data_IF_560802566585
#
_entry.id   IF_560802566585
#
_cell.length_a   1.000
_cell.length_b   1.000
_cell.length_c   1.000
_cell.angle_alpha   90.00
_cell.angle_beta   90.00
_cell.angle_gamma   90.00
#
_symmetry.space_group_name_H-M   'P 1'
#
loop_
_entity.id
_entity.type
_entity.pdbx_description
1 polymer ?
#
# COMPACT_ATOMS: atom_id res chain seq x y z
N UNK A 1 47.40 -9.41 -2.25
CA UNK A 1 46.15 -9.60 -3.77
C UNK A 1 44.85 -9.96 -3.22
N UNK A 2 44.66 -10.52 -2.33
CA UNK A 2 43.46 -11.52 -2.03
C UNK A 2 42.50 -11.00 -1.92
N UNK A 3 42.96 -10.18 -0.86
CA UNK A 3 41.84 -9.05 -0.07
C UNK A 3 41.41 -8.08 -1.06
N UNK A 4 42.49 -7.46 -1.69
CA UNK A 4 42.41 -6.26 -2.62
C UNK A 4 41.30 -6.68 -4.10
N UNK A 5 42.00 -7.94 -4.66
CA UNK A 5 40.52 -8.38 -5.72
C UNK A 5 38.99 -8.66 -5.24
N UNK A 6 39.06 -9.10 -3.21
CA UNK A 6 37.60 -8.89 -3.02
C UNK A 6 37.41 -7.18 -2.68
N UNK A 7 38.21 -6.62 -2.59
CA UNK A 7 37.44 -5.18 -2.14
C UNK A 7 37.02 -4.58 -3.12
N UNK A 8 37.95 -4.85 -4.64
CA UNK A 8 37.68 -4.29 -6.05
C UNK A 8 36.69 -4.65 -6.49
N UNK A 9 36.30 -6.21 -6.79
CA UNK A 9 35.05 -6.77 -6.72
C UNK A 9 33.50 -6.24 -5.84
N UNK A 10 34.26 -5.97 -4.58
CA UNK A 10 32.76 -5.25 -3.64
C UNK A 10 32.77 -3.55 -4.61
N UNK A 11 33.47 -3.00 -4.40
CA UNK A 11 33.62 -1.56 -5.28
C UNK A 11 33.18 -1.44 -6.76
N UNK A 12 33.35 -2.44 -7.48
CA UNK A 12 33.02 -2.43 -9.03
C UNK A 12 31.99 -2.78 -9.71
N UNK A 13 30.82 -3.19 -8.79
CA UNK A 13 29.71 -3.15 -8.74
C UNK A 13 28.46 -2.59 -8.53
N UNK A 14 27.19 -2.29 -9.49
CA UNK A 14 25.86 -1.79 -8.43
C UNK A 14 25.75 -2.01 -7.05
N UNK A 15 24.99 -1.35 -6.79
CA UNK A 15 24.28 -0.57 -5.43
C UNK A 15 23.97 -1.63 -4.60
N UNK A 16 24.00 -2.68 -4.50
CA UNK A 16 23.42 -4.19 -3.95
C UNK A 16 24.73 -4.67 -2.89
N UNK A 17 25.57 -4.33 -3.09
CA UNK A 17 26.90 -4.92 -2.22
C UNK A 17 27.15 -4.13 -0.57
N UNK A 18 27.17 -4.93 0.17
CA UNK A 18 27.71 -4.15 1.50
C UNK A 18 28.43 -4.59 2.37
N UNK A 19 29.45 -4.17 3.00
CA UNK A 19 30.35 -3.66 3.82
C UNK A 19 30.28 -5.55 4.69
N UNK A 20 28.90 -6.00 5.25
CA UNK A 20 28.40 -6.99 6.40
C UNK A 20 27.92 -8.01 5.38
N UNK A 21 27.81 -8.10 4.07
CA UNK A 21 27.59 -9.21 3.51
C UNK A 21 29.17 -9.35 2.94
N UNK A 22 29.66 -8.85 2.26
CA UNK A 22 31.09 -9.05 2.48
C UNK A 22 32.39 -9.51 3.05
N UNK A 23 32.07 -8.96 4.46
CA UNK A 23 32.64 -9.78 5.71
C UNK A 23 31.85 -10.91 5.87
N UNK A 24 30.89 -11.34 5.65
CA UNK A 24 29.90 -12.47 5.69
C UNK A 24 30.56 -13.31 4.82
N UNK A 25 30.76 -13.21 3.60
CA UNK A 25 31.16 -14.40 2.04
C UNK A 25 32.43 -14.35 2.88
N UNK A 26 33.48 -13.87 3.55
CA UNK A 26 34.58 -14.40 3.99
C UNK A 26 34.59 -15.03 4.99
N UNK A 27 33.76 -15.12 6.35
CA UNK A 27 34.05 -15.29 7.07
C UNK A 27 33.10 -17.00 7.17
N UNK A 28 32.38 -16.77 6.14
CA UNK A 28 31.03 -18.04 6.24
C UNK A 28 31.69 -19.11 5.21
N UNK A 29 32.32 -18.24 3.78
CA UNK A 29 32.31 -19.35 3.07
C UNK A 29 34.12 -19.20 2.67
N UNK A 30 34.64 -18.06 2.30
CA UNK A 30 35.49 -18.92 2.02
C UNK A 30 36.71 -18.73 3.30
N UNK A 31 36.43 -19.12 4.25
CA UNK A 31 36.88 -19.69 5.16
C UNK A 31 37.12 -20.91 5.76
N UNK A 32 36.04 -21.69 5.42
CA UNK A 32 35.36 -22.76 5.57
C UNK A 32 36.68 -23.87 5.86
N UNK A 33 37.08 -25.03 6.31
CA UNK A 33 37.56 -25.78 6.11
C UNK A 33 38.00 -27.08 4.81
N UNK A 34 36.67 -26.92 4.44
CA UNK A 34 36.59 -27.63 2.95
C UNK A 34 36.45 -26.73 1.88
N UNK A 35 36.70 -25.08 2.10
CA UNK A 35 36.58 -24.68 0.76
C UNK A 35 37.72 -24.37 0.15
N UNK A 36 37.46 -25.13 -1.36
CA UNK A 36 38.62 -25.17 -2.70
C UNK A 36 38.24 -24.46 -3.57
N UNK A 37 39.27 -23.59 -3.82
CA UNK A 37 38.87 -22.68 -4.72
C UNK A 37 39.05 -23.02 -6.32
N UNK A 38 39.73 -24.51 -6.28
CA UNK A 38 39.46 -25.23 -7.63
C UNK A 38 38.38 -25.64 -7.96
N UNK A 39 37.23 -25.65 -6.81
CA UNK A 39 35.50 -25.66 -7.11
C UNK A 39 35.28 -24.56 -8.12
N UNK A 40 35.62 -23.43 -7.46
CA UNK A 40 35.29 -22.31 -8.31
C UNK A 40 35.73 -22.08 -9.95
N UNK A 41 36.73 -22.89 -10.62
CA UNK A 41 37.03 -23.28 -11.86
C UNK A 41 36.09 -23.15 -13.00
N UNK A 42 35.09 -22.52 -13.91
CA UNK A 42 34.05 -22.87 -14.53
C UNK A 42 32.86 -22.46 -13.83
N UNK A 43 33.06 -21.54 -12.90
CA UNK A 43 31.96 -21.05 -12.09
C UNK A 43 31.18 -19.98 -12.76
N UNK A 44 29.93 -20.33 -13.00
CA UNK A 44 29.00 -19.21 -13.55
C UNK A 44 27.59 -19.83 -12.28
N UNK A 45 27.55 -18.29 -11.66
CA UNK A 45 25.88 -18.39 -11.23
C UNK A 45 24.66 -18.72 -11.60
N UNK A 46 24.90 -18.33 -13.02
CA UNK A 46 23.74 -18.63 -13.77
C UNK A 46 23.23 -20.33 -13.85
N UNK A 47 24.14 -20.60 -14.42
CA UNK A 47 24.48 -22.05 -14.54
C UNK A 47 24.32 -22.69 -13.26
N UNK A 48 24.52 -22.55 -12.05
CA UNK A 48 24.54 -23.26 -10.73
C UNK A 48 23.20 -23.59 -10.53
N UNK A 49 22.35 -21.84 -10.38
CA UNK A 49 21.18 -22.04 -10.57
C UNK A 49 20.18 -22.77 -10.79
N UNK A 50 20.64 -22.90 -12.10
CA UNK A 50 19.90 -24.22 -12.77
C UNK A 50 20.11 -25.48 -12.73
N UNK A 51 21.09 -26.00 -11.99
CA UNK A 51 21.52 -27.07 -11.42
C UNK A 51 20.57 -27.47 -10.14
N UNK A 52 20.98 -26.17 -9.24
CA UNK A 52 20.58 -25.96 -8.01
C UNK A 52 18.76 -26.25 -8.06
N UNK A 53 18.05 -26.69 -8.41
CA UNK A 53 17.24 -26.16 -9.40
C UNK A 53 16.66 -27.35 -9.78
N UNK A 54 17.57 -28.36 -10.65
CA UNK A 54 17.24 -29.72 -11.18
C UNK A 54 17.39 -30.79 -10.34
N UNK A 55 17.77 -30.67 -9.23
CA UNK A 55 18.29 -32.10 -8.30
C UNK A 55 16.85 -31.72 -7.08
N UNK A 56 16.15 -30.78 -6.79
CA UNK A 56 14.56 -31.02 -6.16
C UNK A 56 14.54 -32.00 -7.04
N UNK A 57 14.26 -33.80 -6.33
CA UNK A 57 12.65 -34.48 -7.09
C UNK A 57 11.77 -34.03 -6.79
N UNK A 58 10.93 -34.57 -7.73
CA UNK A 58 9.36 -34.35 -7.91
C UNK A 58 8.83 -34.77 -6.75
N UNK A 59 8.80 -34.04 -4.95
CA UNK A 59 7.34 -34.64 -4.17
C UNK A 59 6.40 -34.67 -4.84
N UNK A 60 5.57 -35.59 -5.42
CA UNK A 60 4.26 -35.72 -5.64
C UNK A 60 3.50 -34.61 -4.45
N UNK A 61 3.24 -33.55 -4.89
CA UNK A 61 1.68 -33.17 -4.48
C UNK A 61 0.79 -34.31 -4.66
N UNK A 62 0.43 -35.00 -3.35
CA UNK A 62 -0.29 -36.24 -3.16
C UNK A 62 -1.56 -34.98 -2.71
N UNK A 63 -2.68 -34.80 -3.02
CA UNK A 63 -4.02 -34.45 -2.51
C UNK A 63 -4.46 -34.90 -0.85
N UNK A 64 -3.73 -36.04 -0.70
CA UNK A 64 -4.15 -36.58 0.50
C UNK A 64 -2.97 -36.28 1.66
N UNK A 65 -2.59 -35.52 1.69
CA UNK A 65 -1.51 -35.28 2.98
C UNK A 65 -2.58 -34.05 3.79
N UNK A 66 -2.68 -34.31 4.92
CA UNK A 66 -3.50 -33.41 6.02
C UNK A 66 -2.64 -32.43 6.31
N UNK A 67 -3.47 -30.93 5.85
CA UNK A 67 -2.48 -29.95 6.60
C UNK A 67 -1.62 -29.68 7.80
N UNK A 68 -0.35 -29.80 7.99
CA UNK A 68 0.00 -29.59 9.10
C UNK A 68 0.47 -27.84 9.25
N UNK A 69 0.54 -27.62 10.22
CA UNK A 69 0.75 -26.23 11.10
C UNK A 69 1.95 -25.81 10.65
N UNK A 70 1.92 -24.61 10.10
CA UNK A 70 3.38 -24.11 9.84
C UNK A 70 3.84 -22.88 10.81
N UNK A 71 5.23 -23.21 11.62
CA UNK A 71 4.93 -22.30 12.47
C UNK A 71 5.91 -20.96 11.63
N UNK A 72 5.83 -19.89 11.60
CA UNK A 72 6.45 -18.62 11.36
C UNK A 72 7.37 -18.11 12.36
N UNK A 73 8.90 -18.02 12.90
CA UNK A 73 9.27 -17.49 13.95
C UNK A 73 9.37 -16.03 13.53
N UNK A 74 9.06 -15.41 14.99
CA UNK A 74 8.97 -14.33 14.96
C UNK A 74 7.62 -13.74 14.51
N UNK A 75 6.45 -14.86 14.46
CA UNK A 75 5.49 -13.89 14.24
C UNK A 75 5.00 -14.16 15.54
N UNK A 76 4.50 -12.66 16.10
CA UNK A 76 3.34 -12.45 17.37
C UNK A 76 1.95 -12.23 16.63
N UNK A 77 0.84 -12.91 17.16
CA UNK A 77 -0.42 -12.69 16.82
C UNK A 77 -0.95 -13.28 17.90
N UNK A 78 -2.29 -12.51 18.15
CA UNK A 78 -3.28 -12.64 19.05
C UNK A 78 -4.51 -13.63 18.07
N UNK A 79 -5.19 -14.71 19.04
CA UNK A 79 -6.29 -15.23 18.76
C UNK A 79 -7.61 -14.33 18.53
N UNK A 80 -8.25 -14.29 17.04
CA UNK A 80 -9.03 -13.58 16.47
C UNK A 80 -10.36 -13.61 17.53
N UNK A 81 -10.43 -14.98 18.05
CA UNK A 81 -11.90 -15.57 19.12
C UNK A 81 -11.53 -14.56 20.37
N UNK A 82 -10.39 -14.72 20.71
CA UNK A 82 -10.19 -13.93 21.87
C UNK A 82 -10.39 -12.38 22.16
N UNK A 83 -9.64 -11.75 20.64
CA UNK A 83 -9.90 -10.46 20.81
C UNK A 83 -11.44 -10.09 20.48
N UNK A 84 -12.14 -11.01 19.75
CA UNK A 84 -13.65 -10.77 19.63
C UNK A 84 -14.19 -10.45 21.20
N UNK A 85 -13.54 -11.86 22.19
CA UNK A 85 -14.34 -12.02 23.39
C UNK A 85 -14.08 -10.67 23.76
N UNK A 86 -12.87 -10.08 24.30
CA UNK A 86 -12.52 -8.92 25.09
C UNK A 86 -13.25 -8.11 24.72
N UNK A 87 -13.27 -7.20 23.07
CA UNK A 87 -13.84 -6.10 22.67
C UNK A 87 -15.28 -5.91 23.21
N UNK A 88 -16.24 -7.50 23.32
CA UNK A 88 -17.23 -7.41 23.79
C UNK A 88 -17.54 -7.20 25.22
N UNK A 89 -16.82 -7.50 25.98
CA UNK A 89 -16.56 -7.38 27.93
C UNK A 89 -16.04 -5.73 27.93
N UNK A 90 -15.93 -4.97 27.14
CA UNK A 90 -15.70 -4.10 27.41
C UNK A 90 -16.77 -3.05 27.19
N UNK A 91 -16.25 -1.73 27.94
CA UNK A 91 -17.84 -0.73 27.79
C UNK A 91 -18.10 -0.18 26.32
N UNK A 92 -16.87 -0.22 25.30
CA UNK A 92 -17.33 0.31 24.43
C UNK A 92 -18.11 -0.42 23.61
N UNK A 93 -18.25 -1.84 23.65
CA UNK A 93 -19.27 -3.13 23.07
C UNK A 93 -20.77 -2.17 23.18
N UNK A 94 -20.99 -1.09 24.13
CA UNK A 94 -22.37 -0.55 24.27
C UNK A 94 -22.69 0.23 22.82
N UNK A 95 -21.18 0.83 22.31
CA UNK A 95 -21.59 1.40 21.04
C UNK A 95 -21.66 0.82 19.58
N UNK A 96 -21.82 -0.59 19.65
CA UNK A 96 -21.76 -1.52 18.68
C UNK A 96 -23.10 -1.47 17.63
N UNK A 97 -23.19 -1.19 16.83
CA UNK A 97 -24.48 -1.22 15.59
C UNK A 97 -24.67 -2.92 15.49
N UNK A 98 -25.06 -3.53 16.36
CA UNK A 98 -25.53 -4.83 16.12
C UNK A 98 -26.74 -5.05 15.07
N UNK A 99 -27.69 -4.54 15.19
CA UNK A 99 -28.76 -4.13 13.81
C UNK A 99 -28.91 -3.09 12.89
N UNK A 100 -28.48 -3.45 11.63
CA UNK A 100 -28.27 -2.75 10.74
C UNK A 100 -29.38 -1.75 10.03
N UNK A 101 -29.44 -0.90 9.40
CA UNK A 101 -30.59 -0.20 8.95
C UNK A 101 -29.99 0.66 7.68
N UNK A 102 -31.26 1.00 7.00
CA UNK A 102 -30.88 1.89 5.52
C UNK A 102 -31.16 3.60 6.58
N UNK A 103 -30.04 4.32 5.80
CA UNK A 103 -30.20 5.37 5.73
C UNK A 103 -31.03 6.23 4.57
N UNK A 104 -31.51 7.14 4.81
CA UNK A 104 -31.83 8.12 3.87
C UNK A 104 -31.61 9.66 4.39
N UNK A 105 -31.96 10.71 3.21
CA UNK A 105 -31.79 11.82 3.53
C UNK A 105 -33.16 12.92 2.24
N UNK A 106 -34.04 13.72 2.81
CA UNK A 106 -34.82 13.81 2.86
C UNK A 106 -34.52 15.36 1.96
N UNK A 107 -34.62 15.81 1.15
CA UNK A 107 -33.45 17.28 0.43
C UNK A 107 -35.04 17.96 0.88
N UNK A 108 -34.45 19.50 1.66
CA UNK A 108 -35.15 20.02 2.46
C UNK A 108 -36.23 20.85 0.84
N UNK A 109 -37.47 20.90 1.39
CA UNK A 109 -38.27 21.43 0.38
C UNK A 109 -38.38 20.82 -1.32
N UNK A 110 -37.96 19.38 -0.95
CA UNK A 110 -38.02 18.71 -2.23
C UNK A 110 -39.02 17.35 -1.33
N UNK A 111 -39.94 16.96 -1.91
CA UNK A 111 -40.70 14.72 -1.98
C UNK A 111 -39.19 13.94 -1.78
N UNK A 112 -38.33 14.69 -2.70
CA UNK A 112 -37.23 13.37 -3.30
C UNK A 112 -36.17 13.37 -2.21
N UNK A 113 -36.63 11.65 -1.94
CA UNK A 113 -35.73 10.77 -0.71
C UNK A 113 -34.28 10.16 -1.86
N UNK A 114 -32.91 10.28 -0.88
CA UNK A 114 -31.70 9.91 -1.69
C UNK A 114 -30.96 8.52 -0.63
N UNK A 115 -30.87 7.94 -1.12
CA UNK A 115 -30.07 6.68 -0.31
C UNK A 115 -28.71 7.44 0.30
N UNK A 116 -28.65 7.39 1.53
CA UNK A 116 -27.02 7.54 2.22
C UNK A 116 -26.26 6.31 2.31
N UNK A 117 -24.89 6.28 2.03
CA UNK A 117 -23.80 5.28 2.14
C UNK A 117 -23.14 5.68 3.02
N UNK A 118 -22.39 5.30 4.19
CA UNK A 118 -21.71 5.96 5.37
C UNK A 118 -20.80 4.57 6.10
N UNK A 119 -21.40 4.24 6.73
CA UNK A 119 -20.79 2.74 7.46
C UNK A 119 -21.01 1.65 7.07
N UNK A 120 -20.21 0.58 7.16
CA UNK A 120 -20.73 -0.95 7.22
C UNK A 120 -21.88 -1.33 7.35
N UNK A 121 -22.55 -1.29 8.54
CA UNK A 121 -23.21 -1.99 9.75
C UNK A 121 -24.64 -1.28 8.71
N UNK A 122 -24.43 -0.21 7.70
CA UNK A 122 -25.89 0.75 6.85
C UNK A 122 -25.35 0.39 5.86
N UNK A 123 -24.65 -0.92 5.18
CA UNK A 123 -24.09 -1.08 3.76
C UNK A 123 -25.24 -2.44 3.22
N UNK A 124 -25.80 -2.26 2.10
CA UNK A 124 -26.18 -3.50 1.38
C UNK A 124 -26.27 -4.69 1.66
N UNK A 125 -24.51 -5.01 1.94
CA UNK A 125 -23.75 -6.49 1.93
C UNK A 125 -23.63 -6.80 3.57
N UNK A 126 -23.82 -5.74 4.61
CA UNK A 126 -24.11 -6.15 5.90
C UNK A 126 -25.29 -6.74 6.03
N UNK A 127 -26.58 -5.51 5.67
CA UNK A 127 -28.15 -6.04 5.56
C UNK A 127 -27.66 -7.27 5.54
N UNK A 128 -27.66 -7.85 4.03
CA UNK A 128 -28.02 -9.01 3.02
C UNK A 128 -27.48 -10.04 3.96
N UNK A 129 -26.21 -10.25 4.77
CA UNK A 129 -25.56 -11.14 5.42
C UNK A 129 -26.02 -11.26 6.45
N UNK A 130 -26.65 -10.21 7.65
CA UNK A 130 -27.39 -10.22 8.77
C UNK A 130 -28.64 -11.01 8.38
N UNK A 131 -29.34 -10.59 7.78
CA UNK A 131 -31.30 -11.18 7.01
C UNK A 131 -30.46 -13.27 6.76
N UNK A 132 -29.07 -13.24 6.16
CA UNK A 132 -28.54 -14.75 6.27
C UNK A 132 -28.82 -15.31 7.55
N UNK A 133 -28.24 -14.34 8.20
CA UNK A 133 -27.33 -15.29 9.80
C UNK A 133 -28.82 -14.97 10.49
N UNK A 134 -29.89 -14.17 10.55
CA UNK A 134 -31.13 -14.60 10.85
C UNK A 134 -31.93 -15.94 10.87
N UNK A 135 -31.37 -16.49 9.22
CA UNK A 135 -32.47 -17.51 8.49
C UNK A 135 -31.56 -18.36 9.25
N UNK A 136 -30.33 -18.54 9.67
CA UNK A 136 -29.60 -19.85 9.95
C UNK A 136 -30.23 -20.52 11.35
N UNK A 137 -30.21 -21.69 11.13
CA UNK A 137 -30.33 -22.38 12.19
C UNK A 137 -29.46 -22.21 13.60
N UNK A 138 -30.16 -22.34 15.03
CA UNK A 138 -28.96 -22.57 15.97
C UNK A 138 -27.60 -22.96 15.89
N UNK A 139 -26.82 -22.46 16.44
CA UNK A 139 -25.19 -23.07 16.96
C UNK A 139 -24.79 -24.68 16.93
N UNK A 140 -23.86 -25.33 15.77
CA UNK A 140 -24.31 -27.22 15.80
C UNK A 140 -24.16 -27.43 17.38
N UNK A 141 -23.35 -27.01 18.07
CA UNK A 141 -23.16 -26.92 19.09
C UNK A 141 -24.50 -26.75 20.25
N UNK A 142 -25.38 -26.24 20.00
CA UNK A 142 -26.35 -25.48 20.46
C UNK A 142 -27.51 -24.93 19.56
N UNK A 143 -28.66 -26.03 19.23
CA UNK A 143 -29.20 -25.55 17.93
C UNK A 143 -30.76 -25.02 18.49
N UNK A 144 -31.01 -25.16 19.77
CA UNK A 144 -32.02 -24.23 20.53
C UNK A 144 -31.80 -23.56 20.89
N UNK A 145 -30.27 -22.58 20.64
CA UNK A 145 -29.47 -21.06 21.26
C UNK A 145 -30.97 -20.25 21.10
N UNK A 146 -31.18 -19.25 21.77
CA UNK A 146 -32.37 -18.30 21.81
C UNK A 146 -31.37 -16.75 21.78
N UNK A 147 -30.26 -16.89 21.91
CA UNK A 147 -29.17 -15.80 22.01
C UNK A 147 -29.36 -15.11 20.58
N UNK A 148 -29.31 -13.74 20.39
CA UNK A 148 -29.54 -13.28 19.28
C UNK A 148 -27.92 -13.44 18.49
N UNK A 149 -28.28 -13.48 16.58
CA UNK A 149 -27.60 -13.97 16.11
C UNK A 149 -26.80 -12.30 16.01
N UNK A 150 -25.63 -11.85 15.54
CA UNK A 150 -25.35 -10.62 15.38
C UNK A 150 -24.17 -11.09 14.15
N UNK A 151 -24.04 -9.91 12.88
CA UNK A 151 -22.93 -10.17 11.91
C UNK A 151 -21.97 -9.13 12.88
N UNK A 152 -20.75 -9.39 12.60
CA UNK A 152 -19.45 -9.00 13.26
C UNK A 152 -18.62 -8.20 11.82
N UNK A 153 -18.88 -6.77 11.69
CA UNK A 153 -18.08 -6.30 10.48
C UNK A 153 -15.72 -6.34 11.46
N UNK A 154 -15.08 -7.05 10.71
CA UNK A 154 -13.50 -6.92 11.12
C UNK A 154 -13.13 -6.19 9.57
N UNK A 155 -12.50 -5.38 10.38
CA UNK A 155 -11.39 -4.40 9.57
C UNK A 155 -10.51 -4.71 10.08
N UNK A 156 -9.29 -4.73 8.87
CA UNK A 156 -7.56 -4.89 8.96
C UNK A 156 -6.78 -4.51 8.44
N UNK A 157 -5.96 -3.74 8.85
CA UNK A 157 -5.04 -2.36 8.04
C UNK A 157 -2.97 -3.64 8.69
N UNK A 158 -2.38 -2.94 7.85
CA UNK A 158 -1.29 -3.01 8.31
C UNK A 158 -0.36 -1.64 7.96
N UNK A 159 0.65 -1.31 8.28
CA UNK A 159 1.46 0.01 7.88
C UNK A 159 2.63 -0.14 8.66
N UNK A 160 3.77 0.64 7.98
CA UNK A 160 5.29 0.63 8.27
C UNK A 160 5.05 1.71 9.98
N UNK A 161 5.10 1.04 10.88
CA UNK A 161 5.70 1.78 11.96
C UNK A 161 6.80 2.03 12.63
N UNK A 162 7.13 2.94 12.63
CA UNK A 162 8.48 3.97 12.61
C UNK A 162 8.76 3.47 14.44
N UNK A 163 9.66 2.79 15.01
CA UNK A 163 9.88 2.36 16.28
C UNK A 163 10.31 3.31 17.68
N UNK A 164 11.22 4.29 16.68
CA UNK A 164 12.12 5.66 16.76
C UNK A 164 11.97 6.53 16.27
N UNK A 165 12.15 8.36 17.20
CA UNK A 165 12.80 9.26 16.04
C UNK A 165 13.84 9.08 15.46
N UNK A 166 14.86 7.99 16.39
CA UNK A 166 16.61 8.11 15.89
C UNK A 166 17.01 7.25 15.68
N UNK A 167 16.42 5.83 15.15
CA UNK A 167 16.59 4.61 14.47
C UNK A 167 15.86 4.18 13.52
N UNK A 168 16.32 3.48 12.12
CA UNK A 168 15.69 2.97 11.52
C UNK A 168 14.81 1.70 11.63
N UNK A 169 14.90 1.58 12.49
CA UNK A 169 14.29 0.67 13.15
C UNK A 169 12.71 0.44 12.39
N UNK A 170 11.57 -0.32 11.87
CA UNK A 170 10.43 -0.55 11.51
C UNK A 170 9.82 -1.77 12.23
N UNK A 171 8.69 -1.69 12.21
CA UNK A 171 7.91 -2.37 13.09
C UNK A 171 6.11 -2.61 11.58
N UNK A 172 5.94 -3.88 11.10
CA UNK A 172 4.89 -3.74 10.38
C UNK A 172 3.77 -4.22 11.47
N UNK A 173 2.86 -3.88 12.53
CA UNK A 173 1.58 -4.47 12.96
C UNK A 173 0.50 -4.37 12.06
N UNK A 174 -0.40 -5.76 12.27
CA UNK A 174 -1.46 -6.07 11.68
C UNK A 174 -2.63 -5.45 13.25
N UNK A 175 -3.32 -4.31 12.38
CA UNK A 175 -3.95 -3.39 13.36
C UNK A 175 -5.56 -3.86 13.10
N UNK A 176 -6.81 -4.16 13.68
CA UNK A 176 -8.17 -4.91 13.62
C UNK A 176 -8.86 -3.49 14.27
N UNK A 177 -10.39 -3.63 13.50
CA UNK A 177 -11.22 -2.38 14.03
C UNK A 177 -12.45 -2.71 13.88
N UNK A 178 -13.10 -2.77 14.58
CA UNK A 178 -14.82 -3.20 14.32
C UNK A 178 -15.57 -2.47 13.66
N UNK A 179 -15.79 -2.75 12.75
CA UNK A 179 -16.94 -2.03 11.57
C UNK A 179 -18.47 -1.75 12.16
N UNK A 180 -18.48 -2.48 13.51
CA UNK A 180 -19.76 -2.19 13.80
C UNK A 180 -19.64 -1.10 14.45
N UNK A 181 -18.57 -0.32 14.46
CA UNK A 181 -18.88 0.90 15.70
C UNK A 181 -18.16 2.36 14.08
N UNK A 182 -19.24 2.99 14.74
CA UNK A 182 -18.67 4.26 13.78
C UNK A 182 -17.27 4.84 13.42
N UNK A 183 -17.13 5.07 12.21
CA UNK A 183 -15.89 6.02 12.21
C UNK A 183 -15.28 7.07 12.85
N UNK A 184 -16.41 8.03 13.45
CA UNK A 184 -16.20 8.52 14.50
C UNK A 184 -15.59 7.96 15.92
N UNK A 185 -15.76 7.00 16.80
CA UNK A 185 -15.67 6.55 17.56
C UNK A 185 -14.57 6.02 17.44
N UNK A 186 -14.09 5.15 16.02
CA UNK A 186 -12.97 4.45 15.71
C UNK A 186 -11.66 5.61 15.58
N UNK A 187 -12.18 6.94 14.94
CA UNK A 187 -11.16 8.07 14.78
C UNK A 187 -10.84 8.42 16.25
N UNK A 188 -11.77 8.54 17.13
CA UNK A 188 -11.23 8.76 18.56
C UNK A 188 -9.72 8.44 19.08
N UNK A 189 -8.48 9.24 19.18
CA UNK A 189 -7.31 8.13 19.43
C UNK A 189 -6.94 7.21 21.03
N UNK A 190 -8.34 7.72 21.92
CA UNK A 190 -8.91 7.06 22.97
C UNK A 190 -9.57 6.10 23.05
N UNK A 191 -10.30 6.13 22.42
CA UNK A 191 -11.56 5.17 22.09
C UNK A 191 -11.72 3.94 22.77
N UNK A 192 -10.19 3.15 22.26
CA UNK A 192 -9.88 2.06 22.37
C UNK A 192 -10.34 1.23 21.60
N UNK A 193 -10.74 1.83 20.71
CA UNK A 193 -11.53 1.14 18.90
C UNK A 193 -10.25 -0.07 18.43
N UNK A 194 -9.13 0.24 18.17
CA UNK A 194 -7.94 -0.48 17.90
C UNK A 194 -7.85 -0.89 18.45
N UNK A 195 -7.40 -2.43 18.02
CA UNK A 195 -6.51 -4.11 18.29
C UNK A 195 -5.29 -4.10 17.25
N UNK A 196 -4.12 -4.31 17.98
CA UNK A 196 -3.06 -5.13 17.56
C UNK A 196 -3.73 -6.66 17.64
N UNK A 197 -3.67 -7.31 16.68
CA UNK A 197 -4.14 -8.62 16.33
C UNK A 197 -2.64 -9.46 15.77
N UNK A 198 -1.86 -9.09 15.28
CA UNK A 198 -0.18 -9.31 14.68
C UNK A 198 0.97 -8.59 14.95
N UNK A 199 1.62 -8.93 14.66
CA UNK A 199 3.31 -8.28 14.31
C UNK A 199 3.93 -8.64 13.33
N UNK A 200 4.14 -8.74 12.11
CA UNK A 200 5.10 -9.60 10.88
C UNK A 200 6.90 -9.23 11.18
N UNK A 201 6.89 -10.32 11.43
CA UNK A 201 8.67 -9.55 11.43
C UNK A 201 9.14 -8.97 10.59
N UNK A 202 10.10 -8.20 10.70
CA UNK A 202 11.19 -8.14 9.33
C UNK A 202 12.24 -9.20 8.62
N UNK A 203 11.74 -9.72 7.95
CA UNK A 203 12.00 -10.90 7.50
C UNK A 203 14.01 -10.38 6.97
N UNK A 204 14.45 -10.83 7.66
CA UNK A 204 16.35 -10.89 7.53
C UNK A 204 16.37 -12.51 7.71
N UNK A 205 15.36 -13.01 7.09
CA UNK A 205 15.34 -14.81 6.58
C UNK A 205 14.76 -14.65 4.95
N UNK A 206 14.31 -13.16 4.40
CA UNK A 206 13.77 -13.68 3.12
C UNK A 206 14.90 -13.94 2.22
N UNK A 207 15.03 -14.76 0.92
CA UNK A 207 15.96 -14.93 0.21
C UNK A 207 16.54 -16.42 0.26
N UNK A 208 16.75 -16.30 1.67
CA UNK A 208 17.27 -18.16 2.02
C UNK A 208 16.91 -18.82 0.67
N UNK A 209 17.67 -20.17 0.50
CA UNK A 209 17.24 -21.10 -0.40
C UNK A 209 16.13 -22.28 0.01
N UNK A 210 15.90 -22.53 1.37
CA UNK A 210 14.90 -22.58 2.07
C UNK A 210 13.73 -22.17 1.63
N UNK A 211 13.78 -20.60 1.61
CA UNK A 211 12.35 -19.61 1.33
C UNK A 211 12.49 -20.08 0.06
N UNK A 212 13.44 -19.72 -0.62
CA UNK A 212 13.09 -19.76 -2.19
C UNK A 212 12.59 -20.92 -3.16
N UNK A 213 13.42 -22.20 -2.37
CA UNK A 213 12.27 -23.63 -2.46
C UNK A 213 11.13 -23.67 -1.96
N UNK A 214 10.68 -22.93 -0.87
CA UNK A 214 9.36 -23.23 -0.46
C UNK A 214 8.58 -22.57 -1.35
N UNK A 215 8.64 -21.38 -1.95
CA UNK A 215 8.12 -20.67 -3.13
C UNK A 215 7.91 -21.28 -4.02
N UNK A 216 8.76 -21.82 -4.23
CA UNK A 216 8.88 -22.98 -6.04
C UNK A 216 7.88 -23.73 -5.86
N UNK A 217 8.47 -24.48 -4.63
CA UNK A 217 7.32 -25.53 -4.86
C UNK A 217 5.55 -25.61 -4.10
N UNK A 218 5.25 -24.77 -3.40
CA UNK A 218 4.11 -24.19 -3.20
C UNK A 218 2.97 -23.46 -3.89
N UNK A 219 3.69 -23.32 -5.15
CA UNK A 219 3.06 -22.22 -6.22
C UNK A 219 1.31 -22.63 -6.10
N UNK A 220 0.65 -21.17 -5.93
CA UNK A 220 -0.76 -21.29 -6.25
C UNK A 220 -1.71 -19.96 -6.35
N UNK A 221 -2.59 -20.20 -6.90
CA UNK A 221 -3.13 -18.87 -8.06
C UNK A 221 -3.88 -17.94 -7.93
N UNK A 222 -3.43 -16.83 -9.03
CA UNK A 222 -4.09 -15.91 -9.03
C UNK A 222 -4.03 -14.90 -10.60
N UNK A 223 -4.89 -14.21 -11.21
CA UNK A 223 -4.56 -13.94 -11.98
C UNK A 223 -3.77 -14.84 -13.25
N UNK A 224 -3.92 -16.12 -12.91
CA UNK A 224 -2.90 -17.24 -13.06
C UNK A 224 -1.91 -16.84 -13.91
N UNK A 225 -3.01 -17.11 -15.13
CA UNK A 225 -2.12 -17.35 -16.64
C UNK A 225 -1.24 -15.76 -16.53
N UNK A 226 -1.61 -14.47 -16.74
CA UNK A 226 -0.63 -13.71 -16.99
C UNK A 226 0.68 -13.44 -15.84
N UNK A 227 -0.07 -13.66 -14.26
CA UNK A 227 0.95 -13.65 -13.17
C UNK A 227 2.30 -14.81 -13.52
N UNK A 228 2.01 -15.95 -13.89
CA UNK A 228 2.36 -16.95 -13.91
C UNK A 228 3.34 -17.12 -15.47
N UNK A 229 2.31 -16.55 -16.59
CA UNK A 229 3.08 -16.31 -17.84
C UNK A 229 4.56 -14.99 -17.83
N UNK A 230 4.10 -14.22 -17.14
CA UNK A 230 5.14 -13.65 -16.62
C UNK A 230 6.35 -13.80 -15.62
N UNK A 231 6.38 -15.04 -14.98
CA UNK A 231 6.95 -15.94 -14.03
C UNK A 231 7.97 -16.41 -14.96
N UNK A 232 6.73 -17.52 -15.53
CA UNK A 232 8.07 -18.07 -16.45
C UNK A 232 8.60 -17.22 -17.98
N UNK A 233 8.37 -16.35 -18.33
CA UNK A 233 9.12 -15.65 -19.19
C UNK A 233 10.11 -14.99 -18.20
N UNK A 234 10.66 -14.25 -16.76
CA UNK A 234 11.63 -14.22 -15.75
C UNK A 234 12.17 -15.66 -15.43
N UNK A 235 12.00 -16.86 -15.16
CA UNK A 235 12.05 -17.67 -14.31
C UNK A 235 12.55 -18.40 -15.54
N UNK A 236 12.16 -18.80 -16.51
CA UNK A 236 12.20 -20.00 -17.34
C UNK A 236 12.86 -19.29 -18.56
N UNK A 237 12.33 -18.29 -19.19
CA UNK A 237 12.87 -17.82 -20.37
C UNK A 237 13.70 -17.08 -20.06
N UNK A 238 14.10 -16.69 -19.33
CA UNK A 238 15.40 -15.13 -18.48
C UNK A 238 15.02 -13.83 -19.20
N UNK A 239 14.07 -13.37 -19.05
CA UNK A 239 13.42 -12.19 -19.87
C UNK A 239 13.56 -11.32 -18.47
N UNK A 240 14.05 -10.05 -18.69
CA UNK A 240 14.07 -8.18 -18.05
C UNK A 240 12.72 -8.87 -16.81
N UNK A 241 12.30 -8.53 -15.94
CA UNK A 241 11.39 -8.22 -14.88
C UNK A 241 10.22 -7.04 -15.48
N UNK A 242 11.59 -5.65 -15.81
CA UNK A 242 11.48 -4.87 -16.60
C UNK A 242 10.89 -4.86 -18.37
N UNK A 243 11.30 -5.58 -18.64
CA UNK A 243 11.25 -5.85 -20.19
C UNK A 243 10.17 -5.65 -20.75
N UNK A 244 9.69 -5.56 -22.19
CA UNK A 244 8.21 -5.36 -22.76
C UNK A 244 7.39 -6.67 -22.39
N UNK A 245 7.98 -8.04 -22.93
CA UNK A 245 7.55 -8.95 -22.53
C UNK A 245 6.64 -9.33 -20.98
N UNK A 246 6.88 -8.82 -20.13
CA UNK A 246 6.69 -9.13 -18.74
C UNK A 246 5.95 -7.72 -18.45
N UNK A 247 6.24 -6.43 -18.77
CA UNK A 247 5.30 -5.40 -18.86
C UNK A 247 3.91 -4.98 -19.46
N UNK A 248 3.86 -6.16 -20.18
CA UNK A 248 2.90 -6.05 -21.23
C UNK A 248 1.83 -6.89 -20.77
N UNK A 249 2.06 -7.88 -19.69
CA UNK A 249 1.15 -9.04 -19.10
C UNK A 249 0.92 -8.44 -17.75
N UNK A 250 1.42 -7.42 -17.02
CA UNK A 250 1.09 -6.75 -15.82
C UNK A 250 1.12 -5.65 -15.80
N UNK A 251 1.31 -4.84 -16.31
CA UNK A 251 1.18 -2.83 -15.64
C UNK A 251 -0.40 -2.92 -16.41
N UNK A 252 -0.97 -3.18 -17.32
CA UNK A 252 -2.44 -2.63 -17.44
C UNK A 252 -2.98 -3.04 -16.08
N UNK A 253 -2.77 -4.36 -15.35
CA UNK A 253 -3.81 -4.70 -14.06
C UNK A 253 -2.84 -3.83 -12.86
N UNK A 254 -1.47 -3.32 -13.13
CA UNK A 254 -0.51 -3.18 -12.02
C UNK A 254 -0.56 -3.87 -11.48
N UNK A 255 -0.24 -5.16 -11.72
CA UNK A 255 0.06 -6.16 -11.02
C UNK A 255 1.64 -6.30 -11.25
N UNK A 256 2.15 -7.37 -10.42
CA UNK A 256 3.37 -7.43 -9.97
C UNK A 256 3.80 -9.05 -10.25
N UNK A 257 5.19 -9.56 -10.37
CA UNK A 257 5.20 -10.83 -10.78
C UNK A 257 5.11 -11.60 -9.51
N UNK A 258 4.59 -11.80 -8.48
CA UNK A 258 4.16 -11.92 -6.91
C UNK A 258 2.90 -12.52 -6.62
N UNK A 259 3.27 -14.10 -6.04
CA UNK A 259 1.91 -14.98 -6.00
C UNK A 259 1.29 -14.27 -4.30
N UNK A 260 -0.17 -13.63 -4.44
CA UNK A 260 -0.63 -12.99 -3.42
C UNK A 260 -1.41 -14.36 -2.35
N UNK A 261 -0.88 -14.34 -1.19
CA UNK A 261 -1.70 -15.66 0.19
C UNK A 261 -2.63 -15.12 0.29
N UNK A 262 -3.50 -14.08 -0.21
CA UNK A 262 -4.89 -13.72 0.06
C UNK A 262 -6.03 -14.55 -1.14
N UNK A 263 -5.31 -15.02 -2.18
CA UNK A 263 -6.20 -16.12 -2.80
C UNK A 263 -5.81 -17.58 -2.58
N UNK A 264 -4.45 -18.00 -2.02
CA UNK A 264 -4.23 -18.74 -1.09
C UNK A 264 -5.46 -19.39 -0.20
N UNK A 265 -5.87 -18.64 0.47
CA UNK A 265 -6.56 -18.80 1.70
C UNK A 265 -8.11 -18.51 1.38
N UNK A 266 -8.49 -17.49 -0.03
CA UNK A 266 -10.12 -17.05 -0.71
C UNK A 266 -10.22 -18.01 -1.89
N UNK A 267 -9.60 -18.26 -2.59
CA UNK A 267 -9.66 -19.22 -3.54
C UNK A 267 -9.84 -18.44 -4.21
N UNK A 268 -9.57 -18.73 -5.98
CA UNK A 268 -9.32 -18.04 -7.19
C UNK A 268 -10.50 -17.29 -7.74
N UNK A 269 -11.64 -17.54 -7.39
CA UNK A 269 -12.92 -17.12 -7.52
C UNK A 269 -13.40 -15.80 -6.32
N UNK A 270 -12.33 -15.98 -5.97
CA UNK A 270 -12.45 -14.30 -5.14
C UNK A 270 -11.81 -13.45 -5.86
N UNK A 271 -12.14 -12.29 -6.03
CA UNK A 271 -11.32 -10.98 -6.78
C UNK A 271 -10.65 -10.19 -4.89
N UNK A 272 -9.44 -10.04 -5.28
CA UNK A 272 -8.77 -9.69 -3.82
C UNK A 272 -9.43 -8.28 -3.69
N UNK A 273 -9.21 -7.45 -5.00
CA UNK A 273 -9.37 -5.93 -5.24
C UNK A 273 -10.80 -5.48 -4.51
N UNK A 274 -11.72 -6.21 -4.42
CA UNK A 274 -12.96 -6.15 -3.71
C UNK A 274 -12.99 -6.40 -2.53
N UNK A 275 -11.92 -6.85 -1.67
CA UNK A 275 -11.85 -6.87 0.03
C UNK A 275 -10.49 -5.64 -0.10
N UNK A 276 -9.80 -4.83 -0.70
CA UNK A 276 -8.81 -3.62 -0.64
C UNK A 276 -9.59 -2.47 -0.42
N UNK A 277 -9.95 -1.98 0.40
CA UNK A 277 -10.21 -0.57 0.25
C UNK A 277 -9.22 0.66 -0.02
N UNK A 278 -9.44 1.28 -1.08
CA UNK A 278 -8.57 2.69 -1.36
C UNK A 278 -8.07 3.70 -0.02
N UNK A 279 -6.45 2.58 0.43
CA UNK A 279 -6.60 4.37 1.09
C UNK A 279 -6.08 5.68 0.57
N UNK A 280 -7.21 6.66 0.90
CA UNK A 280 -6.66 7.95 0.49
C UNK A 280 -5.13 8.55 0.68
N UNK A 281 -5.04 8.11 1.87
CA UNK A 281 -3.67 9.03 2.79
C UNK A 281 -2.21 8.51 2.33
N UNK A 282 -2.56 6.62 1.70
CA UNK A 282 -1.48 6.60 0.82
C UNK A 282 -1.29 6.08 -0.72
N UNK A 283 -2.64 6.27 -1.26
CA UNK A 283 -2.13 6.69 -2.46
C UNK A 283 -2.56 7.84 -2.82
N UNK A 284 -3.24 8.68 -2.23
CA UNK A 284 -3.64 10.53 -2.84
C UNK A 284 -2.47 11.01 -1.91
N UNK A 285 -3.21 11.24 -1.32
CA UNK A 285 -1.92 12.67 0.07
C UNK A 285 -0.40 12.35 -0.23
N UNK A 286 -0.06 11.23 -0.02
CA UNK A 286 1.80 10.96 0.33
C UNK A 286 1.87 9.97 -1.15
N UNK A 287 1.06 9.68 -2.20
CA UNK A 287 1.06 9.20 -3.64
C UNK A 287 1.07 10.47 -4.48
N UNK A 288 -0.05 10.92 -5.34
CA UNK A 288 -0.27 11.34 -6.31
C UNK A 288 -0.03 12.66 -6.16
N UNK A 289 -0.78 13.77 -4.98
CA UNK A 289 -0.65 14.41 -4.62
C UNK A 289 1.14 15.05 -4.08
N UNK A 290 1.54 14.14 -3.31
CA UNK A 290 3.06 14.36 -3.28
C UNK A 290 3.87 14.85 -4.57
N UNK A 291 3.91 13.34 -5.22
CA UNK A 291 4.55 13.50 -6.21
C UNK A 291 3.92 14.91 -7.36
N UNK A 292 3.30 15.20 -7.84
CA UNK A 292 2.61 16.03 -8.25
C UNK A 292 3.08 17.70 -7.83
N UNK A 293 2.77 17.88 -6.32
CA UNK A 293 3.31 18.82 -5.64
C UNK A 293 5.01 19.07 -5.28
N UNK A 294 5.48 17.71 -5.33
CA UNK A 294 6.87 17.51 -5.53
C UNK A 294 7.49 18.48 -7.16
N UNK A 295 6.98 17.88 -8.02
CA UNK A 295 6.98 18.18 -9.62
C UNK A 295 6.77 19.96 -9.93
N UNK A 296 5.58 20.37 -8.84
CA UNK A 296 5.03 21.78 -9.24
C UNK A 296 6.80 22.43 -8.66
N UNK A 297 6.80 22.35 -7.66
CA UNK A 297 8.34 22.95 -6.93
C UNK A 297 9.21 22.56 -8.07
N UNK A 298 9.68 21.46 -8.77
CA UNK A 298 10.64 21.62 -9.67
C UNK A 298 10.61 22.46 -10.90
N UNK A 299 9.15 22.69 -11.37
CA UNK A 299 8.81 23.53 -12.16
C UNK A 299 9.10 25.31 -11.79
N UNK A 300 8.90 25.55 -10.43
CA UNK A 300 9.29 26.60 -10.06
C UNK A 300 11.17 27.15 -10.29
N UNK A 301 11.65 26.20 -9.61
CA UNK A 301 13.05 26.17 -9.49
C UNK A 301 13.80 25.96 -11.38
N UNK A 302 12.70 25.69 -12.38
CA UNK A 302 13.65 25.70 -13.78
C UNK A 302 12.69 26.73 -14.24
N UNK A 303 12.22 27.51 -13.67
CA UNK A 303 11.32 28.51 -14.19
C UNK A 303 12.73 29.97 -14.42
N UNK A 304 12.32 31.04 -14.75
CA UNK A 304 13.39 32.41 -14.47
C UNK A 304 12.54 32.92 -13.15
N UNK A 305 13.89 33.18 -11.84
CA UNK A 305 13.64 33.54 -10.84
C UNK A 305 13.07 32.77 -10.05
N UNK A 306 13.15 31.20 -10.54
CA UNK A 306 12.37 29.89 -9.49
C UNK A 306 12.89 30.33 -7.90
N UNK A 307 13.77 30.69 -7.69
CA UNK A 307 14.34 30.45 -6.14
C UNK A 307 13.59 31.73 -5.59
N UNK A 308 13.01 32.84 -6.10
CA UNK A 308 12.22 33.48 -5.43
C UNK A 308 10.87 33.43 -5.62
N UNK A 309 10.64 32.37 -6.82
CA UNK A 309 8.81 32.04 -7.02
C UNK A 309 8.93 31.25 -5.87
N UNK A 310 9.86 30.53 -5.51
CA UNK A 310 9.91 29.26 -4.25
C UNK A 310 9.73 29.64 -2.92
N UNK A 311 10.37 30.77 -2.92
CA UNK A 311 10.41 31.66 -1.64
C UNK A 311 9.26 32.62 -0.94
N UNK A 312 8.45 32.88 -2.61
CA UNK A 312 7.07 33.44 -2.08
C UNK A 312 5.95 31.97 -2.06
N UNK A 313 6.23 31.36 -2.61
CA UNK A 313 5.61 29.59 -2.24
C UNK A 313 5.49 29.56 -0.88
N UNK A 314 6.49 29.75 -0.20
CA UNK A 314 6.68 29.78 1.55
C UNK A 314 6.32 30.67 2.33
N UNK A 315 6.18 31.57 1.48
CA UNK A 315 5.49 33.04 2.30
C UNK A 315 4.06 32.79 2.56
N UNK A 316 3.35 31.81 1.32
CA UNK A 316 2.09 31.88 1.54
C UNK A 316 1.40 31.83 3.01
N UNK A 317 0.65 32.83 3.71
CA UNK A 317 0.50 32.73 5.34
C UNK A 317 -1.09 32.39 5.17
N UNK A 318 -1.72 31.95 3.47
CA UNK A 318 -3.42 32.82 3.37
C UNK A 318 -4.25 31.87 4.54
N UNK A 319 -4.35 30.35 4.79
CA UNK A 319 -5.27 30.09 5.00
C UNK A 319 -5.41 29.00 6.04
N UNK A 320 -4.02 28.26 5.87
CA UNK A 320 -3.60 27.46 7.31
C UNK A 320 -1.77 27.59 7.19
N UNK A 321 -1.47 28.19 8.13
CA UNK A 321 0.34 28.67 8.37
C UNK A 321 0.59 26.83 7.59
N UNK A 322 1.29 27.42 6.35
CA UNK A 322 1.75 26.27 5.92
C UNK A 322 3.45 26.12 6.72
N UNK A 323 3.29 25.43 7.35
CA UNK A 323 4.52 25.04 7.96
C UNK A 323 5.86 25.21 7.19
N UNK A 324 6.55 26.67 7.90
CA UNK A 324 7.56 27.48 7.15
C UNK A 324 8.59 26.31 6.61
N UNK A 325 8.53 26.90 5.10
CA UNK A 325 9.33 25.93 4.23
C UNK A 325 8.68 24.52 3.72
N UNK A 326 7.17 24.82 3.05
CA UNK A 326 6.99 23.81 2.92
C UNK A 326 6.94 23.61 1.35
N UNK A 327 8.02 24.04 0.26
CA UNK A 327 8.37 23.57 -0.57
C UNK A 327 9.99 22.34 -0.42
N UNK A 328 10.42 22.69 0.92
CA UNK A 328 11.21 21.56 1.37
C UNK A 328 10.78 20.23 1.78
N UNK A 329 9.35 20.71 2.12
CA UNK A 329 8.91 19.28 2.80
C UNK A 329 9.61 18.32 4.18
N UNK A 330 10.09 19.05 4.84
CA UNK A 330 11.03 18.57 6.02
C UNK A 330 9.65 18.42 6.94
N UNK A 331 10.38 17.14 7.26
CA UNK A 331 9.31 16.30 8.99
C UNK A 331 8.08 16.43 8.42
N UNK A 332 7.43 16.75 7.27
CA UNK A 332 5.78 16.66 7.02
C UNK A 332 5.42 14.97 7.50
N UNK A 333 4.33 15.08 8.49
CA UNK A 333 3.36 13.95 8.50
C UNK A 333 2.39 14.08 7.24
N UNK A 334 1.74 12.61 7.23
CA UNK A 334 0.95 12.80 5.87
C UNK A 334 -0.48 13.61 6.02
N UNK A 335 -1.01 13.93 6.86
CA UNK A 335 -1.62 14.67 7.44
C UNK A 335 -1.52 16.35 6.44
N UNK A 336 -0.38 17.13 6.80
CA UNK A 336 0.03 18.09 6.51
C UNK A 336 0.40 18.38 4.51
N UNK A 337 0.19 17.25 4.02
CA UNK A 337 0.18 16.88 2.15
C UNK A 337 -1.67 17.01 2.15
N UNK A 338 -2.46 16.47 3.16
CA UNK A 338 -3.96 16.98 2.91
C UNK A 338 -4.32 18.62 2.82
N UNK A 339 -3.55 19.53 3.88
CA UNK A 339 -3.31 20.35 4.36
C UNK A 339 -2.69 22.00 2.98
N UNK A 340 -1.56 21.07 2.39
CA UNK A 340 -1.36 21.51 1.54
C UNK A 340 -1.90 21.39 0.15
N UNK A 341 -2.81 20.78 -0.32
CA UNK A 341 -3.72 20.69 -1.28
C UNK A 341 -5.19 21.43 -1.02
N UNK A 342 -5.59 21.52 0.05
CA UNK A 342 -6.25 22.76 0.39
C UNK A 342 -5.78 23.46 0.21
N UNK A 343 -4.58 24.59 0.78
CA UNK A 343 -4.01 25.81 0.41
C UNK A 343 -3.55 25.94 -1.13
N UNK A 344 -3.31 24.94 -1.63
CA UNK A 344 -2.54 24.95 -3.14
C UNK A 344 -2.92 26.22 -3.81
N UNK A 345 -4.31 25.78 -4.51
CA UNK A 345 -4.61 27.03 -5.28
C UNK A 345 -3.83 28.79 -5.17
N UNK A 346 -4.50 29.17 -4.03
CA UNK A 346 -3.85 30.40 -3.71
C UNK A 346 -2.32 30.51 -3.50
N UNK A 347 -1.60 29.30 -3.02
CA UNK A 347 -0.41 29.48 -3.03
C UNK A 347 0.52 29.08 -4.42
N UNK A 348 -0.23 28.48 -5.04
CA UNK A 348 0.48 28.69 -6.38
C UNK A 348 -0.12 29.59 -7.05
N UNK A 349 -1.22 30.27 -7.43
CA UNK A 349 -1.89 31.36 -8.50
C UNK A 349 -0.95 32.77 -8.51
N UNK A 350 -0.41 32.69 -9.83
CA UNK A 350 0.26 33.72 -10.60
C UNK A 350 1.81 33.33 -10.15
N UNK A 351 2.47 32.05 -9.92
CA UNK A 351 3.95 31.52 -9.96
C UNK A 351 4.42 31.25 -11.07
N UNK A 352 3.44 30.91 -12.10
CA UNK A 352 3.77 30.56 -14.04
C UNK A 352 3.07 31.25 -14.36
N UNK A 353 3.87 31.55 -16.16
CA UNK A 353 3.12 32.20 -16.76
C UNK A 353 1.51 31.96 -17.02
N UNK A 354 1.27 32.91 -17.73
CA UNK A 354 -0.62 32.78 -17.65
C UNK A 354 -1.01 31.37 -18.35
N UNK A 355 -0.30 31.30 -19.63
CA UNK A 355 -0.82 30.02 -20.04
C UNK A 355 -0.84 28.54 -19.40
N UNK A 356 0.80 28.76 -18.45
CA UNK A 356 0.96 27.16 -17.44
C UNK A 356 -0.25 27.50 -16.31
N UNK A 357 -0.15 28.39 -15.65
CA UNK A 357 -1.06 28.83 -14.64
C UNK A 357 -2.59 28.36 -14.85
N UNK A 358 -3.29 28.71 -15.80
CA UNK A 358 -4.46 28.23 -16.08
C UNK A 358 -4.81 26.87 -16.50
N UNK A 359 -3.80 26.23 -17.00
CA UNK A 359 -3.70 24.42 -16.80
C UNK A 359 -3.94 24.05 -15.52
N UNK A 360 -2.85 24.44 -14.69
CA UNK A 360 -2.57 24.53 -13.41
C UNK A 360 -3.71 24.79 -12.03
N UNK A 361 -4.12 25.58 -12.12
CA UNK A 361 -4.99 26.18 -11.70
C UNK A 361 -6.54 25.41 -11.67
N UNK A 362 -7.28 25.17 -13.02
CA UNK A 362 -7.83 24.04 -13.21
C UNK A 362 -7.68 22.80 -12.30
N UNK A 363 -6.44 22.31 -12.56
CA UNK A 363 -6.00 21.00 -12.51
C UNK A 363 -5.93 20.54 -11.06
N UNK A 364 -5.54 22.12 -9.91
CA UNK A 364 -5.25 22.06 -8.98
C UNK A 364 -6.99 22.29 -8.12
N UNK A 365 -8.35 22.65 -8.77
CA UNK A 365 -9.29 23.18 -8.46
C UNK A 365 -10.00 21.61 -8.51
N UNK A 366 -9.72 20.99 -9.68
CA UNK A 366 -10.44 19.38 -10.02
C UNK A 366 -9.95 18.45 -8.89
N UNK A 367 -8.62 18.96 -8.95
CA UNK A 367 -8.15 17.78 -7.86
C UNK A 367 -8.73 18.12 -6.04
N UNK A 368 -8.33 19.10 -6.03
CA UNK A 368 -9.43 19.85 -4.49
C UNK A 368 -10.38 19.07 -4.70
N UNK A 369 -11.64 19.69 -5.69
CA UNK A 369 -12.63 18.71 -5.57
C UNK A 369 -12.95 17.59 -5.55
N UNK A 370 -12.28 16.70 -6.34
CA UNK A 370 -11.78 15.33 -5.90
C UNK A 370 -11.76 14.96 -4.89
N UNK A 371 -10.55 15.13 -3.89
CA UNK A 371 -10.08 15.26 -2.85
C UNK A 371 -11.28 15.54 -1.74
N UNK A 372 -12.24 16.65 -1.69
CA UNK A 372 -13.59 16.82 -0.53
C UNK A 372 -14.39 15.76 -1.12
N UNK A 373 -15.19 15.60 -2.08
CA UNK A 373 -15.65 14.48 -2.41
C UNK A 373 -15.46 13.16 -2.17
N UNK A 374 -14.02 12.54 -1.89
CA UNK A 374 -13.56 11.66 -1.86
C UNK A 374 -13.56 11.52 0.16
N UNK A 375 -13.23 12.44 0.53
CA UNK A 375 -13.50 12.75 1.84
C UNK A 375 -14.04 12.93 2.63
N UNK A 376 -15.72 12.97 2.26
CA UNK A 376 -17.09 13.11 2.32
C UNK A 376 -17.72 11.64 3.42
N UNK A 377 -18.09 11.85 4.23
CA UNK A 377 -18.63 10.67 5.41
C UNK A 377 -19.58 9.91 5.02
N UNK A 378 -20.74 10.81 4.28
CA UNK A 378 -22.00 10.09 3.89
C UNK A 378 -21.76 10.72 2.79
N UNK A 379 -22.23 9.47 1.33
CA UNK A 379 -22.52 9.66 0.62
C UNK A 379 -23.99 9.43 0.02
N UNK A 380 -24.20 9.97 -1.19
CA UNK A 380 -25.37 9.72 -1.70
C UNK A 380 -25.30 9.38 -3.40
N UNK A 381 -25.97 8.81 -3.88
CA UNK A 381 -25.76 9.10 -5.35
C UNK A 381 -25.47 9.55 -5.99
N UNK A 382 -25.84 11.11 -6.39
CA UNK A 382 -25.17 12.26 -6.63
C UNK A 382 -24.32 12.52 -6.53
N UNK A 383 -23.45 12.17 -5.23
CA UNK A 383 -22.21 12.39 -4.80
C UNK A 383 -21.33 11.42 -5.49
N UNK A 384 -21.77 10.02 -5.81
CA UNK A 384 -20.56 9.33 -6.13
C UNK A 384 -20.76 9.52 -7.74
N UNK A 385 -21.67 9.82 -7.95
CA UNK A 385 -21.64 10.16 -9.82
C UNK A 385 -20.61 10.78 -9.74
N UNK A 386 -20.93 12.11 -8.95
CA UNK A 386 -19.66 13.33 -8.95
C UNK A 386 -18.42 13.04 -8.78
N UNK A 387 -18.06 12.13 -7.77
CA UNK A 387 -16.90 11.55 -7.15
C UNK A 387 -16.48 10.78 -8.62
N UNK A 388 -16.99 10.25 -9.64
CA UNK A 388 -16.73 9.38 -10.54
C UNK A 388 -16.22 10.39 -11.78
N UNK A 389 -17.06 11.15 -12.17
CA UNK A 389 -16.66 12.30 -13.43
C UNK A 389 -15.09 12.82 -12.97
N UNK A 390 -15.35 13.05 -11.73
CA UNK A 390 -14.45 14.35 -10.65
C UNK A 390 -12.95 13.74 -11.55
N UNK A 391 -13.24 12.44 -10.76
CA UNK A 391 -11.97 11.12 -11.21
C UNK A 391 -11.41 11.17 -12.60
N UNK A 392 -12.45 11.28 -13.89
CA UNK A 392 -12.19 11.52 -15.05
C UNK A 392 -11.34 12.78 -15.56
N UNK A 393 -11.94 13.39 -14.96
CA UNK A 393 -11.57 15.08 -14.93
C UNK A 393 -10.30 15.06 -14.72
N UNK A 394 -9.84 14.70 -13.53
CA UNK A 394 -8.02 15.09 -13.32
C UNK A 394 -7.46 14.66 -13.62
N UNK A 395 -8.04 12.80 -14.18
CA UNK A 395 -6.65 12.04 -15.13
C UNK A 395 -6.86 12.78 -16.63
N UNK A 396 -8.21 13.79 -16.97
CA UNK A 396 -7.75 14.34 -18.26
C UNK A 396 -6.70 16.02 -17.66
N UNK A 397 -6.91 16.42 -16.72
CA UNK A 397 -6.31 17.63 -16.32
C UNK A 397 -4.70 17.25 -16.33
N UNK A 398 -4.93 16.02 -15.64
CA UNK A 398 -2.94 15.36 -15.19
C UNK A 398 -2.79 15.64 -16.50
N UNK A 399 -2.95 15.12 -17.71
CA UNK A 399 -2.52 14.23 -18.86
C UNK A 399 -2.22 15.81 -19.86
N UNK A 400 -3.36 16.94 -19.38
CA UNK A 400 -3.42 18.05 -20.08
C UNK A 400 -2.18 18.53 -19.79
N UNK A 401 -1.80 18.62 -18.36
CA UNK A 401 -0.90 19.69 -17.98
C UNK A 401 0.65 19.00 -18.33
N UNK A 402 0.89 17.74 -18.26
CA UNK A 402 2.08 17.18 -18.54
C UNK A 402 2.11 17.58 -20.22
N UNK A 403 1.19 17.11 -20.93
CA UNK A 403 2.20 17.04 -22.10
C UNK A 403 1.91 19.20 -22.61
N UNK A 404 1.58 19.58 -22.16
CA UNK A 404 0.95 21.05 -22.59
C UNK A 404 1.61 21.84 -21.52
N UNK A 405 1.74 21.62 -20.01
CA UNK A 405 2.98 22.51 -19.51
C UNK A 405 4.04 21.86 -19.05
N UNK A 406 4.46 20.81 -18.34
CA UNK A 406 5.40 20.36 -17.65
C UNK A 406 6.20 20.14 -18.34
N UNK A 407 6.00 19.58 -20.06
CA UNK A 407 6.83 18.96 -21.11
C UNK A 407 7.44 20.32 -21.89
N UNK A 408 7.00 22.07 -21.02
CA UNK A 408 7.94 22.64 -21.28
C UNK A 408 9.33 23.03 -20.50
N UNK A 409 9.42 22.48 -19.29
CA UNK A 409 9.97 22.74 -18.24
C UNK A 409 11.44 21.69 -18.27
N UNK A 410 13.10 22.14 -18.08
CA UNK A 410 13.43 21.02 -17.78
C UNK A 410 13.31 21.06 -16.83
N UNK A 411 13.15 20.31 -15.47
CA UNK A 411 13.05 19.95 -13.96
C UNK A 411 14.64 19.25 -13.84
N UNK A 412 15.04 19.10 -12.58
CA UNK A 412 16.19 18.58 -12.01
C UNK A 412 15.64 17.80 -10.86
N UNK A 413 16.76 17.03 -9.83
CA UNK A 413 16.84 16.65 -8.74
C UNK A 413 16.58 18.27 -7.47
N UNK A 414 15.60 18.13 -7.04
CA UNK A 414 15.52 19.38 -5.86
C UNK A 414 16.96 19.54 -5.25
N UNK A 415 17.61 20.14 -4.56
CA UNK A 415 18.76 20.31 -3.77
C UNK A 415 18.96 19.22 -2.56
N UNK A 416 17.70 19.43 -1.79
CA UNK A 416 17.82 18.06 -0.94
C UNK A 416 17.75 16.69 -1.29
N UNK A 417 17.49 16.65 -2.83
CA UNK A 417 17.72 14.68 -3.21
C UNK A 417 19.10 14.67 -3.54
N UNK A 418 20.00 15.90 -3.86
CA UNK A 418 21.24 15.63 -4.39
C UNK A 418 21.82 15.54 -3.19
N UNK A 419 21.58 16.29 -1.91
CA UNK A 419 22.11 16.56 -1.06
C UNK A 419 21.81 14.86 -0.14
N UNK A 420 21.17 14.29 -0.37
CA UNK A 420 20.41 12.80 -0.06
C UNK A 420 21.34 11.57 -0.75
N UNK A 421 22.09 12.24 -1.52
CA UNK A 421 23.09 11.13 -2.25
C UNK A 421 24.09 11.14 -2.51
N UNK A 422 24.60 12.74 -1.99
CA UNK A 422 26.22 13.15 -1.56
C UNK A 422 26.30 12.13 -0.36
#
# INVERSE_FOLDING_TARGET
MSIWYLMNWMNSGGRTKSETETTRLVNEVIMQEDFNSDDLKGFNAHSKNLRFNRTNNPIPSDKNVPSQPFSVPGLYFRDLISVIQSAFTEPLSTKFHFSPFKLFQTVPNSEEVHPVYSELYNSDAFIQEHDKVQCMQGPPDNPDCKLEKVVLGLMFWSDSTHLTSFSNAKLWPVYMMFGNLSKYIRSLLNSGACHHVAYIPLLDLMGLVRDICTRISKCRVFLWDKVKRAREYIYDLGMPINGTAVSSLLKETSSIPTLNAFIDCLGPNFPVSNMLAMNLLHEIELGVWKTLFTHLIRMLYASPNGAEKVAELDQCTTIRHLLGNASEMKKLAARDFKDLLQCSIPAFEHLFEHEHNEHLMKLLYRLAQWHALAKLHLHTEPTLEWLEKTTMEVGKLMREFRDKSASKFSTFELPREQDARA
#
